data_IF_958416044629
#
_entry.id   IF_958416044629
#
_cell.length_a   1.000
_cell.length_b   1.000
_cell.length_c   1.000
_cell.angle_alpha   90.00
_cell.angle_beta   90.00
_cell.angle_gamma   90.00
#
_symmetry.space_group_name_H-M   'P 1'
#
loop_
_entity.id
_entity.type
_entity.pdbx_description
1 polymer ?
#
# COMPACT_ATOMS: atom_id res chain seq x y z
N UNK A 1 -29.30 -25.41 28.92
CA UNK A 1 -27.62 -24.99 29.18
C UNK A 1 -26.26 -25.51 28.50
N UNK A 2 -25.69 -24.38 27.99
CA UNK A 2 -24.59 -24.06 26.78
C UNK A 2 -23.99 -25.56 25.91
N UNK A 3 -24.42 -26.07 24.67
CA UNK A 3 -22.98 -26.73 24.57
C UNK A 3 -22.19 -25.84 23.85
N UNK A 4 -20.42 -25.99 24.41
CA UNK A 4 -19.31 -25.55 24.08
C UNK A 4 -19.14 -25.81 22.86
N UNK A 5 -18.82 -25.20 21.86
CA UNK A 5 -18.04 -25.74 20.43
C UNK A 5 -17.05 -24.57 20.82
N UNK A 6 -15.73 -26.16 20.40
CA UNK A 6 -14.27 -25.99 20.78
C UNK A 6 -14.30 -25.23 19.50
N UNK A 7 -14.09 -23.80 18.84
CA UNK A 7 -13.22 -23.61 17.48
C UNK A 7 -11.70 -24.28 17.69
N UNK A 8 -11.58 -24.90 16.87
CA UNK A 8 -10.34 -25.42 16.58
C UNK A 8 -9.43 -24.48 15.62
N UNK A 9 -8.79 -24.02 16.61
CA UNK A 9 -7.61 -23.07 16.56
C UNK A 9 -6.63 -23.54 15.85
N UNK A 10 -6.31 -22.90 14.53
CA UNK A 10 -4.71 -23.72 13.87
C UNK A 10 -3.81 -22.64 14.49
N UNK A 11 -3.01 -23.09 15.51
CA UNK A 11 -1.59 -22.34 15.91
C UNK A 11 -0.58 -22.77 14.93
N UNK A 12 -0.11 -21.65 13.96
CA UNK A 12 0.99 -22.22 12.92
C UNK A 12 2.03 -22.00 14.08
N UNK A 13 3.06 -22.98 14.10
CA UNK A 13 3.88 -23.25 15.47
C UNK A 13 5.01 -23.08 14.43
N UNK A 14 6.21 -22.13 14.55
CA UNK A 14 7.21 -21.87 13.97
C UNK A 14 8.31 -23.09 15.09
N UNK A 15 8.38 -24.24 14.09
CA UNK A 15 9.33 -24.71 15.03
C UNK A 15 10.93 -24.76 14.79
N UNK A 16 11.37 -23.28 15.46
CA UNK A 16 13.22 -23.61 15.65
C UNK A 16 13.85 -24.35 16.11
N UNK A 17 14.14 -25.26 14.65
CA UNK A 17 14.95 -26.41 15.10
C UNK A 17 16.63 -25.59 15.06
N UNK A 18 16.84 -25.50 15.95
CA UNK A 18 18.26 -25.81 16.49
C UNK A 18 19.20 -27.00 16.36
N UNK A 19 19.51 -27.29 15.63
CA UNK A 19 20.82 -28.65 15.61
C UNK A 19 20.16 -29.53 15.00
N UNK A 20 21.42 -30.19 14.15
CA UNK A 20 21.52 -31.58 13.95
C UNK A 20 20.71 -31.78 12.39
N UNK A 21 20.98 -31.18 11.22
CA UNK A 21 20.54 -32.58 9.88
C UNK A 21 21.94 -32.92 10.08
N UNK A 22 21.45 -34.57 10.14
CA UNK A 22 22.09 -35.54 9.85
C UNK A 22 21.24 -36.33 9.12
N UNK A 23 21.10 -36.64 7.97
CA UNK A 23 19.83 -38.06 7.08
C UNK A 23 19.32 -38.28 6.83
N UNK A 24 18.16 -37.32 6.99
CA UNK A 24 16.72 -37.59 6.94
C UNK A 24 17.24 -37.80 5.07
N UNK A 25 16.22 -39.33 4.74
CA UNK A 25 16.30 -39.57 3.68
C UNK A 25 15.10 -39.30 3.05
N UNK A 26 14.27 -37.99 3.17
CA UNK A 26 13.07 -37.41 2.97
C UNK A 26 13.39 -36.49 1.64
N UNK A 27 14.59 -35.62 1.30
CA UNK A 27 15.03 -35.39 0.62
C UNK A 27 15.47 -35.95 -0.63
N UNK A 28 15.30 -37.28 -0.51
CA UNK A 28 15.82 -37.87 -1.97
C UNK A 28 14.50 -38.38 -3.02
N UNK A 29 13.39 -37.18 -3.09
CA UNK A 29 12.68 -37.39 -4.05
C UNK A 29 13.17 -35.67 -4.51
N UNK A 30 13.58 -35.52 -5.50
CA UNK A 30 13.50 -33.98 -6.27
C UNK A 30 12.17 -33.60 -5.55
N UNK A 31 12.38 -32.48 -5.20
CA UNK A 31 11.12 -31.42 -5.34
C UNK A 31 11.29 -30.94 -6.57
N UNK A 32 10.36 -30.90 -7.64
CA UNK A 32 10.21 -30.32 -9.00
C UNK A 32 10.70 -29.09 -8.53
N UNK A 33 11.26 -28.31 -9.69
CA UNK A 33 11.46 -26.89 -9.61
C UNK A 33 10.59 -26.18 -10.02
N UNK A 34 10.26 -24.80 -9.02
CA UNK A 34 8.72 -24.31 -9.35
C UNK A 34 8.89 -23.95 -10.47
N UNK A 35 7.66 -23.87 -11.53
CA UNK A 35 7.45 -23.78 -12.89
C UNK A 35 6.16 -22.47 -12.80
N UNK A 36 6.91 -21.51 -13.34
CA UNK A 36 5.71 -20.32 -13.24
C UNK A 36 5.15 -20.72 -15.08
N UNK A 37 3.70 -20.36 -15.00
CA UNK A 37 3.11 -20.52 -16.15
C UNK A 37 3.40 -19.07 -17.20
N UNK A 38 3.68 -19.46 -18.61
CA UNK A 38 3.58 -18.11 -19.45
C UNK A 38 2.84 -16.80 -19.24
N UNK A 39 3.96 -15.51 -18.96
CA UNK A 39 3.27 -14.62 -18.83
C UNK A 39 1.82 -13.99 -19.94
N UNK A 40 0.90 -13.69 -19.06
CA UNK A 40 -0.13 -13.05 -20.27
C UNK A 40 -0.31 -11.74 -20.11
N UNK A 41 -0.88 -11.02 -20.66
CA UNK A 41 -0.79 -9.20 -21.23
C UNK A 41 -2.69 -8.74 -21.12
N UNK A 42 -2.13 -7.80 -20.65
CA UNK A 42 -3.50 -7.51 -20.05
C UNK A 42 -3.55 -5.71 -20.26
N UNK A 43 -4.19 -5.03 -20.92
CA UNK A 43 -4.82 -3.37 -21.15
C UNK A 43 -4.91 -2.51 -20.04
N UNK A 44 -4.06 -2.61 -18.99
CA UNK A 44 -4.32 -1.75 -17.51
C UNK A 44 -4.25 -0.69 -17.94
N UNK A 45 -4.69 0.12 -19.42
CA UNK A 45 -4.56 1.43 -19.78
C UNK A 45 -2.68 1.76 -19.86
N UNK A 46 -2.75 3.40 -20.22
CA UNK A 46 -1.21 3.98 -20.83
C UNK A 46 -0.41 4.75 -19.74
N UNK A 47 0.43 3.50 -19.34
CA UNK A 47 1.36 3.92 -18.68
C UNK A 47 1.47 3.91 -17.18
N UNK A 48 0.78 2.58 -17.26
CA UNK A 48 0.61 1.66 -16.03
C UNK A 48 2.00 1.39 -15.30
N UNK A 49 2.12 2.05 -14.07
CA UNK A 49 3.30 2.68 -13.29
C UNK A 49 3.49 1.77 -11.96
N UNK A 50 1.93 1.30 -10.95
CA UNK A 50 1.94 0.47 -9.92
C UNK A 50 0.50 -0.11 -9.78
N UNK A 51 0.56 -1.04 -9.10
CA UNK A 51 -0.29 -1.51 -9.02
C UNK A 51 -0.59 -1.51 -7.31
N UNK A 52 -2.27 -2.17 -6.90
CA UNK A 52 -1.98 -2.50 -5.57
C UNK A 52 -3.20 -4.03 -5.94
N UNK A 53 -3.25 -5.13 -5.22
CA UNK A 53 -4.47 -6.05 -5.24
C UNK A 53 -4.95 -6.43 -4.06
N UNK A 54 -6.43 -6.63 -4.21
CA UNK A 54 -7.70 -6.53 -3.33
C UNK A 54 -8.93 -7.24 -4.01
N UNK A 55 -9.65 -7.82 -3.15
CA UNK A 55 -10.86 -7.81 -3.83
C UNK A 55 -12.37 -7.27 -3.20
N UNK A 56 -12.12 -6.04 -4.44
CA UNK A 56 -13.36 -5.12 -5.03
C UNK A 56 -14.51 -5.50 -4.84
N UNK A 57 -14.62 -6.49 -4.83
CA UNK A 57 -16.06 -6.84 -5.76
C UNK A 57 -16.59 -8.19 -4.98
N UNK A 58 -15.73 -8.64 -4.18
CA UNK A 58 -16.60 -9.57 -2.82
C UNK A 58 -16.43 -10.61 -3.19
N UNK A 59 -16.19 -11.48 -4.55
CA UNK A 59 -15.96 -12.80 -4.90
C UNK A 59 -14.75 -13.91 -4.72
N UNK A 60 -13.99 -13.11 -4.04
CA UNK A 60 -12.93 -13.68 -3.13
C UNK A 60 -11.97 -14.46 -4.43
N UNK A 61 -11.86 -13.46 -5.43
CA UNK A 61 -10.66 -13.76 -6.59
C UNK A 61 -10.19 -12.00 -6.01
N UNK A 62 -8.79 -11.74 -6.45
CA UNK A 62 -7.81 -10.65 -6.57
C UNK A 62 -8.37 -10.11 -8.18
N UNK A 63 -8.46 -9.01 -7.68
CA UNK A 63 -8.43 -8.18 -8.96
C UNK A 63 -7.48 -7.22 -8.63
N UNK A 64 -7.05 -5.98 -9.40
CA UNK A 64 -6.13 -5.03 -9.64
C UNK A 64 -7.05 -3.75 -9.65
N UNK A 65 -6.14 -2.85 -8.70
CA UNK A 65 -6.11 -1.45 -9.07
C UNK A 65 -4.49 -1.14 -9.62
N UNK A 66 -4.63 0.23 -10.72
CA UNK A 66 -3.72 0.19 -11.15
C UNK A 66 -3.39 1.79 -11.14
N UNK A 67 -2.56 2.42 -11.14
CA UNK A 67 -2.34 3.52 -10.94
C UNK A 67 -1.44 3.57 -12.46
N UNK A 68 -2.20 4.97 -13.42
CA UNK A 68 -1.68 4.90 -14.98
C UNK A 68 -1.02 6.25 -14.83
N UNK A 69 0.69 6.75 -14.93
CA UNK A 69 1.15 7.57 -14.57
C UNK A 69 0.85 8.47 -16.00
N UNK A 70 0.75 9.61 -16.32
CA UNK A 70 0.92 10.28 -17.40
C UNK A 70 1.77 9.95 -18.31
N UNK A 71 1.73 9.91 -19.75
CA UNK A 71 2.60 9.29 -20.64
C UNK A 71 3.22 10.68 -21.33
N UNK A 72 4.32 10.69 -21.00
CA UNK A 72 4.78 11.74 -21.52
C UNK A 72 5.36 12.45 -23.18
N UNK A 73 4.56 11.33 -23.97
CA UNK A 73 4.82 11.42 -25.44
C UNK A 73 2.82 11.15 -25.77
N UNK A 74 1.86 11.42 -24.81
CA UNK A 74 0.51 11.24 -25.08
C UNK A 74 0.06 12.78 -25.57
N UNK A 75 -1.27 12.74 -25.70
CA UNK A 75 -2.21 13.96 -26.16
C UNK A 75 -2.06 14.69 -24.54
N UNK A 76 -1.61 16.50 -24.39
CA UNK A 76 -2.19 16.92 -22.85
C UNK A 76 -3.11 16.82 -22.86
N UNK A 77 -4.11 16.05 -22.75
CA UNK A 77 -5.35 15.28 -22.22
C UNK A 77 -5.29 14.20 -21.72
N UNK A 78 -4.47 13.25 -21.47
CA UNK A 78 -3.74 12.74 -20.61
C UNK A 78 -3.04 12.89 -19.36
N UNK A 79 -3.63 13.15 -18.35
CA UNK A 79 -3.39 13.71 -17.12
C UNK A 79 -2.71 12.35 -16.36
N UNK A 80 -3.39 11.23 -16.99
CA UNK A 80 -2.98 9.78 -16.43
C UNK A 80 -4.67 9.29 -15.49
N UNK A 81 -4.83 8.09 -15.94
CA UNK A 81 -5.59 7.35 -14.81
C UNK A 81 -5.46 6.54 -13.92
N UNK A 82 -6.50 6.60 -13.25
CA UNK A 82 -6.56 5.12 -12.14
C UNK A 82 -7.24 3.96 -13.03
N UNK A 83 -7.17 2.75 -12.73
CA UNK A 83 -7.86 1.46 -13.92
C UNK A 83 -8.32 0.43 -12.53
N UNK A 84 -9.08 -0.35 -12.92
CA UNK A 84 -9.42 -1.22 -12.02
C UNK A 84 -9.71 -2.45 -13.07
N UNK A 85 -9.33 -3.27 -12.50
CA UNK A 85 -9.55 -4.89 -13.34
C UNK A 85 -9.63 -5.97 -12.56
N UNK A 86 -11.30 -6.37 -12.68
CA UNK A 86 -11.93 -7.27 -12.04
C UNK A 86 -11.37 -9.03 -12.39
N UNK A 87 -10.61 -9.64 -11.20
CA UNK A 87 -9.78 -10.67 -11.57
C UNK A 87 -11.18 -12.02 -12.03
N UNK A 88 -10.49 -13.09 -12.87
CA UNK A 88 -11.79 -13.72 -12.73
C UNK A 88 -11.11 -16.02 -12.08
N UNK A 89 -10.53 -15.22 -11.40
CA UNK A 89 -9.87 -16.43 -10.80
C UNK A 89 -8.79 -17.30 -10.89
N UNK A 90 -8.79 -17.36 -12.20
CA UNK A 90 -7.85 -18.26 -13.12
C UNK A 90 -6.15 -17.49 -13.97
N UNK A 91 -6.09 -16.47 -13.34
CA UNK A 91 -5.37 -15.72 -13.72
C UNK A 91 -5.65 -14.71 -14.85
N UNK A 92 -6.88 -14.59 -15.62
CA UNK A 92 -7.33 -14.09 -16.12
C UNK A 92 -8.11 -12.89 -15.65
N UNK A 93 -8.04 -11.78 -16.39
CA UNK A 93 -9.05 -10.54 -16.13
C UNK A 93 -10.29 -9.86 -16.75
N UNK A 94 -11.49 -9.08 -16.44
CA UNK A 94 -12.26 -8.38 -16.84
C UNK A 94 -11.62 -7.18 -17.93
N UNK A 95 -12.47 -6.65 -18.27
CA UNK A 95 -12.07 -5.43 -19.56
C UNK A 95 -11.88 -3.94 -18.03
N UNK A 96 -10.87 -3.37 -18.07
CA UNK A 96 -10.85 -2.33 -17.19
C UNK A 96 -11.44 -1.34 -17.07
N UNK A 97 -11.73 -0.77 -15.49
CA UNK A 97 -13.18 0.23 -15.76
C UNK A 97 -11.58 1.43 -15.53
N UNK A 98 -11.89 2.67 -16.25
CA UNK A 98 -11.30 4.26 -15.67
C UNK A 98 -11.78 5.20 -14.92
N UNK A 99 -11.08 5.48 -14.14
CA UNK A 99 -11.28 7.06 -12.85
C UNK A 99 -10.40 7.71 -13.04
N UNK A 100 -10.77 8.93 -12.47
CA UNK A 100 -10.34 10.02 -12.54
C UNK A 100 -9.74 9.83 -11.44
N UNK A 101 -8.52 10.21 -11.14
CA UNK A 101 -7.44 9.90 -9.63
C UNK A 101 -7.16 11.47 -9.65
N UNK A 102 -6.81 12.29 -10.69
CA UNK A 102 -5.80 13.63 -10.50
C UNK A 102 -4.75 13.34 -11.98
N UNK A 103 -3.39 13.83 -11.41
CA UNK A 103 -2.14 14.46 -12.44
C UNK A 103 -1.23 13.31 -12.25
N UNK A 104 -1.35 12.24 -12.93
CA UNK A 104 -0.02 11.67 -12.59
C UNK A 104 0.22 10.55 -11.73
N UNK A 105 -0.61 9.94 -11.92
CA UNK A 105 -0.72 8.72 -10.11
C UNK A 105 0.19 7.57 -10.39
N UNK A 106 0.98 7.61 -9.26
CA UNK A 106 2.00 7.34 -9.51
C UNK A 106 2.23 5.96 -8.05
N UNK A 107 1.20 5.88 -7.56
CA UNK A 107 1.05 4.61 -6.46
C UNK A 107 -0.43 4.61 -6.07
N UNK A 108 -0.74 3.82 -5.28
CA UNK A 108 -1.70 3.04 -5.34
C UNK A 108 -1.87 2.14 -3.87
N UNK A 109 -2.86 2.78 -2.85
CA UNK A 109 -2.60 1.49 -1.51
C UNK A 109 -4.43 1.10 -1.40
N UNK A 110 -4.49 -0.21 -0.61
CA UNK A 110 -5.89 -0.74 -0.45
C UNK A 110 -6.25 -0.53 0.87
N UNK A 111 -6.58 0.17 1.56
CA UNK A 111 -7.53 0.28 3.24
C UNK A 111 -8.89 0.17 3.12
N UNK A 112 -9.47 -0.42 4.42
CA UNK A 112 -11.11 -0.07 4.68
C UNK A 112 -11.35 1.62 5.61
N UNK A 113 -11.20 2.79 5.07
CA UNK A 113 -10.86 3.70 5.03
C UNK A 113 -12.60 4.76 5.89
N UNK A 114 -13.53 3.89 5.74
CA UNK A 114 -14.46 4.13 6.09
C UNK A 114 -15.31 2.96 7.22
N UNK A 115 -14.68 1.84 7.18
CA UNK A 115 -15.12 0.60 8.56
C UNK A 115 -16.13 -0.07 7.81
N UNK A 116 -16.72 0.02 6.53
CA UNK A 116 -17.83 -0.95 6.07
C UNK A 116 -17.35 -2.13 5.62
N UNK A 117 -15.60 -2.87 5.51
CA UNK A 117 -15.71 -3.89 5.10
C UNK A 117 -15.18 -4.37 3.65
N UNK A 118 -14.88 -3.27 2.82
CA UNK A 118 -14.90 -3.38 1.41
C UNK A 118 -13.72 -2.43 0.99
N UNK A 119 -12.76 -2.95 0.26
CA UNK A 119 -11.55 -2.63 -0.18
C UNK A 119 -12.05 -1.04 -0.84
N UNK A 120 -11.74 -0.22 -0.18
CA UNK A 120 -11.47 1.13 -0.44
C UNK A 120 -9.63 1.68 -0.82
N UNK A 121 -9.48 3.13 -1.79
CA UNK A 121 -8.23 3.37 -2.46
C UNK A 121 -7.06 4.79 -2.26
N UNK A 122 -6.57 4.63 -1.90
CA UNK A 122 -5.64 5.81 -1.75
C UNK A 122 -4.46 5.94 -2.96
N UNK A 123 -4.77 6.42 -3.91
CA UNK A 123 -3.68 7.04 -4.92
C UNK A 123 -3.14 8.18 -5.00
N UNK A 124 -1.74 7.96 -5.14
CA UNK A 124 -0.90 9.48 -4.63
C UNK A 124 -1.06 10.22 -6.29
N UNK A 125 -0.56 10.81 -6.74
CA UNK A 125 -0.58 12.13 -7.74
C UNK A 125 0.87 12.84 -8.15
N UNK A 126 1.37 12.22 -8.92
CA UNK A 126 3.02 12.98 -8.32
C UNK A 126 2.84 14.11 -9.50
N UNK A 127 2.08 14.15 -10.19
CA UNK A 127 1.33 16.02 -10.87
C UNK A 127 1.08 16.86 -10.19
N UNK A 128 0.47 16.29 -9.34
CA UNK A 128 -0.35 17.10 -8.37
C UNK A 128 0.78 17.59 -6.59
N UNK A 129 -0.22 17.61 -5.97
CA UNK A 129 0.24 18.04 -4.58
C UNK A 129 -0.57 17.15 -3.53
N UNK A 130 -1.59 15.96 -3.89
CA UNK A 130 -2.36 15.47 -3.02
C UNK A 130 -2.29 13.88 -3.13
N UNK A 131 -3.24 13.64 -2.46
CA UNK A 131 -3.46 11.99 -2.50
C UNK A 131 -5.25 12.14 -2.89
N UNK A 132 -5.45 10.97 -3.76
CA UNK A 132 -6.57 10.97 -4.25
C UNK A 132 -7.65 9.31 -3.28
N UNK A 133 -8.99 9.68 -2.37
CA UNK A 133 -9.15 8.77 -2.08
C UNK A 133 -10.48 8.29 -2.51
N UNK A 134 -10.70 7.13 -2.79
CA UNK A 134 -11.82 6.40 -3.53
C UNK A 134 -12.13 5.31 -2.82
N UNK A 135 -14.02 5.67 -2.29
CA UNK A 135 -14.45 4.81 -1.20
C UNK A 135 -15.27 3.28 -1.88
N UNK A 136 -14.81 2.36 -2.27
CA UNK A 136 -15.36 0.80 -2.61
C UNK A 136 -16.79 1.02 -2.44
N UNK A 137 -17.88 0.61 -3.34
CA UNK A 137 -19.16 0.37 -2.99
C UNK A 137 -18.96 -1.36 -2.55
N UNK A 138 -18.21 -1.89 -3.00
CA UNK A 138 -18.24 -3.56 -2.78
C UNK A 138 -18.45 -4.13 -4.11
N UNK A 139 -19.11 -3.75 -5.70
CA UNK A 139 -19.61 -4.43 -6.46
C UNK A 139 -18.30 -4.32 -7.45
N UNK A 140 -16.93 -3.83 -7.11
CA UNK A 140 -15.58 -4.05 -7.93
C UNK A 140 -15.85 -2.29 -8.29
N UNK A 141 -16.43 -1.62 -8.28
CA UNK A 141 -16.84 -0.01 -8.81
C UNK A 141 -16.65 1.34 -7.51
N UNK A 142 -16.26 2.13 -7.96
CA UNK A 142 -16.03 3.00 -6.81
C UNK A 142 -16.72 4.68 -7.02
N UNK A 143 -16.40 5.09 -5.31
CA UNK A 143 -17.43 6.58 -5.36
C UNK A 143 -15.96 7.62 -6.10
N UNK A 144 -16.95 8.45 -6.42
CA UNK A 144 -15.67 9.78 -7.47
C UNK A 144 -14.64 9.85 -5.91
N UNK A 145 -13.15 10.66 -6.61
CA UNK A 145 -12.61 10.53 -5.46
C UNK A 145 -12.80 12.45 -4.79
N UNK A 146 -12.02 11.83 -3.90
CA UNK A 146 -12.10 13.24 -2.71
C UNK A 146 -10.43 13.47 -2.43
N UNK A 147 -10.33 14.29 -2.84
CA UNK A 147 -8.73 15.28 -2.45
C UNK A 147 -7.99 15.33 -1.33
N UNK A 148 -6.86 14.96 -0.70
CA UNK A 148 -6.52 15.08 0.34
C UNK A 148 -4.72 15.99 0.30
N UNK A 149 -4.69 17.19 1.00
CA UNK A 149 -3.42 18.09 0.41
C UNK A 149 -2.34 16.74 0.77
N UNK A 150 -0.93 16.86 0.26
CA UNK A 150 -0.03 16.81 0.56
C UNK A 150 1.47 17.20 0.79
N UNK A 151 2.45 16.65 0.59
CA UNK A 151 4.01 17.45 0.42
C UNK A 151 3.90 17.66 -1.56
N UNK A 152 5.35 18.29 -2.10
CA UNK A 152 4.98 18.27 -3.51
C UNK A 152 5.69 17.05 -3.92
N UNK A 153 5.40 16.33 -5.15
CA UNK A 153 5.49 15.87 -6.04
C UNK A 153 5.37 13.97 -4.90
N UNK A 154 4.00 13.92 -4.60
CA UNK A 154 3.95 12.88 -3.86
C UNK A 154 4.31 11.29 -4.99
N UNK A 155 5.08 10.55 -4.09
CA UNK A 155 5.38 9.13 -4.79
C UNK A 155 5.12 8.12 -3.97
N UNK A 156 5.25 7.67 -2.74
CA UNK A 156 4.34 6.53 -2.80
C UNK A 156 3.65 6.46 -1.17
N UNK A 157 2.41 5.49 -1.17
CA UNK A 157 1.45 5.45 -0.04
C UNK A 157 1.64 4.28 0.78
N UNK A 158 1.62 4.53 1.66
CA UNK A 158 1.49 3.57 2.80
C UNK A 158 0.26 3.91 3.59
N UNK A 159 -0.67 2.97 4.22
CA UNK A 159 -1.69 2.43 4.65
C UNK A 159 -1.49 1.88 6.37
N UNK A 160 -1.59 1.93 7.52
CA UNK A 160 -1.65 1.57 8.95
C UNK A 160 -2.59 2.26 9.55
N UNK A 161 -2.44 1.64 11.06
CA UNK A 161 -3.18 2.65 12.21
C UNK A 161 -2.09 3.45 13.14
N UNK A 162 -1.83 4.45 12.70
CA UNK A 162 -0.50 5.28 13.17
C UNK A 162 -0.63 5.74 15.44
N UNK A 163 -2.27 6.05 15.08
CA UNK A 163 -2.52 6.41 16.25
C UNK A 163 -3.47 5.39 17.62
N UNK A 164 -3.33 4.78 17.11
CA UNK A 164 -4.27 2.94 17.74
C UNK A 164 -5.59 3.10 17.80
N UNK A 165 -6.31 4.16 17.19
CA UNK A 165 -7.24 4.24 17.47
C UNK A 165 -8.56 3.11 16.08
N UNK A 166 -7.73 1.82 15.71
CA UNK A 166 -8.46 0.98 15.12
C UNK A 166 -8.76 1.26 13.69
N UNK A 167 -8.46 2.32 12.76
CA UNK A 167 -9.12 3.45 11.61
C UNK A 167 -7.79 3.34 11.08
N UNK A 168 -8.02 3.43 9.23
CA UNK A 168 -7.31 3.18 8.42
C UNK A 168 -6.23 4.92 8.33
N UNK A 169 -5.07 4.97 8.85
CA UNK A 169 -5.00 6.12 8.38
C UNK A 169 -3.67 6.25 7.38
N UNK A 170 -3.09 7.25 6.79
CA UNK A 170 -2.55 6.84 5.56
C UNK A 170 -1.17 7.56 5.37
N UNK A 171 0.18 7.65 4.76
CA UNK A 171 1.83 8.01 4.77
C UNK A 171 1.69 8.05 3.65
N UNK A 172 2.39 9.59 3.22
CA UNK A 172 2.98 9.75 1.82
C UNK A 172 4.11 10.30 1.51
N UNK A 173 5.15 9.62 1.00
CA UNK A 173 6.14 10.11 0.71
C UNK A 173 6.33 11.09 0.06
N UNK A 174 6.85 12.27 -0.39
CA UNK A 174 6.95 13.87 -0.80
C UNK A 174 8.48 14.05 -1.54
N UNK A 175 8.57 13.34 -2.67
CA UNK A 175 9.87 13.76 -3.14
C UNK A 175 10.80 15.11 -3.21
N UNK A 176 9.44 16.14 -3.62
CA UNK A 176 10.36 17.65 -3.80
C UNK A 176 10.49 18.28 -2.62
N UNK A 177 9.60 17.96 -1.53
CA UNK A 177 9.25 18.40 -0.06
C UNK A 177 10.13 17.48 0.45
N UNK A 178 11.03 16.77 0.35
CA UNK A 178 11.68 16.07 1.32
C UNK A 178 10.95 15.50 3.06
N UNK A 179 9.65 15.76 2.38
CA UNK A 179 8.75 15.30 3.80
C UNK A 179 8.23 13.91 3.79
N UNK A 180 7.52 12.95 4.92
CA UNK A 180 6.52 12.13 4.81
C UNK A 180 5.25 13.22 5.41
N UNK A 181 4.20 13.08 4.48
CA UNK A 181 3.01 13.63 5.09
C UNK A 181 2.02 12.55 5.97
N UNK A 182 1.78 12.35 7.30
CA UNK A 182 0.82 11.81 7.37
C UNK A 182 -0.38 11.96 7.80
N UNK A 183 -1.14 11.51 7.29
CA UNK A 183 -2.81 12.14 6.94
C UNK A 183 -3.70 11.09 8.20
N UNK A 184 -4.24 11.33 9.26
CA UNK A 184 -5.20 10.47 10.02
C UNK A 184 -6.55 10.40 9.99
N UNK A 185 -7.19 9.10 9.96
CA UNK A 185 -8.47 8.44 9.60
C UNK A 185 -9.06 8.93 10.47
N UNK A 186 -10.22 9.78 9.89
CA UNK A 186 -11.53 9.82 11.02
C UNK A 186 -12.22 8.49 10.96
N UNK A 187 -12.29 7.56 9.93
CA UNK A 187 -13.01 6.47 10.08
C UNK A 187 -14.41 6.37 9.26
N UNK A 188 -14.69 7.64 8.42
CA UNK A 188 -15.76 7.88 7.75
C UNK A 188 -15.27 8.07 6.54
N UNK A 189 -14.25 7.42 6.15
CA UNK A 189 -13.75 7.76 4.84
C UNK A 189 -12.64 9.11 4.30
N UNK A 190 -12.77 9.92 5.42
CA UNK A 190 -12.38 11.01 5.55
C UNK A 190 -11.05 11.11 6.38
N UNK A 191 -9.93 12.20 6.11
CA UNK A 191 -8.73 11.96 6.89
C UNK A 191 -8.63 13.93 7.60
N UNK A 192 -8.09 13.93 8.27
CA UNK A 192 -7.84 14.77 8.90
C UNK A 192 -6.77 16.02 7.89
N UNK A 193 -5.95 16.86 8.48
CA UNK A 193 -5.64 18.09 7.77
C UNK A 193 -3.78 17.42 8.10
N UNK A 194 -3.05 17.08 6.74
CA UNK A 194 -1.62 16.04 7.05
C UNK A 194 -0.58 16.85 8.08
N UNK A 195 0.05 15.90 8.54
CA UNK A 195 1.49 16.53 9.78
C UNK A 195 2.82 15.84 8.56
N UNK A 196 3.37 17.13 8.53
CA UNK A 196 4.76 16.31 7.89
C UNK A 196 6.07 16.56 8.93
N UNK A 197 6.08 15.19 8.40
CA UNK A 197 8.26 15.02 9.26
C UNK A 197 9.11 15.22 7.88
N UNK A 198 10.17 15.61 8.64
CA UNK A 198 11.35 15.70 7.66
C UNK A 198 12.21 14.47 7.42
N UNK A 199 12.04 14.52 6.13
CA UNK A 199 13.58 13.00 5.80
C UNK A 199 14.62 13.95 4.91
N UNK A 200 15.50 12.59 4.92
CA UNK A 200 16.72 13.20 3.65
C UNK A 200 15.92 13.50 2.28
N UNK A 201 17.24 13.67 1.38
CA UNK A 201 16.78 14.23 0.31
C UNK A 201 16.02 13.49 -0.59
N UNK A 202 15.21 13.73 -1.12
CA UNK A 202 14.26 12.68 -2.69
C UNK A 202 13.77 11.68 -2.03
N UNK A 203 12.67 11.19 -1.06
CA UNK A 203 12.30 10.15 -0.76
C UNK A 203 11.39 9.72 -1.94
N UNK A 204 11.58 8.68 -2.01
CA UNK A 204 11.40 7.33 -3.07
C UNK A 204 10.17 6.49 -2.75
N UNK A 205 10.40 5.53 -1.72
CA UNK A 205 9.40 4.64 -1.38
C UNK A 205 9.35 4.76 0.04
N UNK A 206 8.58 4.14 0.72
CA UNK A 206 8.17 3.91 2.23
C UNK A 206 7.66 2.89 2.63
N UNK A 207 7.65 2.09 3.54
CA UNK A 207 7.59 0.96 4.09
C UNK A 207 7.32 1.68 5.23
N UNK A 208 5.67 0.61 6.27
CA UNK A 208 5.42 0.44 7.19
C UNK A 208 5.46 -0.57 7.82
N UNK A 209 6.66 -0.92 8.97
CA UNK A 209 6.18 -1.68 10.29
C UNK A 209 7.07 -1.63 11.51
N UNK A 210 6.65 -2.12 11.99
CA UNK A 210 7.02 -2.00 13.93
C UNK A 210 8.52 -2.41 13.60
N UNK A 211 9.77 -1.49 13.51
CA UNK A 211 11.16 -1.84 13.53
C UNK A 211 11.94 -1.89 14.50
N UNK A 212 10.98 -1.43 15.46
CA UNK A 212 11.69 -1.30 16.74
C UNK A 212 11.21 -2.45 17.89
N UNK A 213 10.12 -2.99 17.87
CA UNK A 213 9.82 -4.02 18.68
C UNK A 213 8.83 -3.24 19.52
N UNK A 214 8.22 -2.31 20.05
CA UNK A 214 7.29 -2.41 20.59
C UNK A 214 5.68 -1.95 20.19
N UNK A 215 5.61 -2.32 18.87
CA UNK A 215 3.59 -2.95 18.68
C UNK A 215 3.75 -1.89 17.95
N UNK A 216 4.20 -0.62 17.87
CA UNK A 216 3.79 0.72 17.33
C UNK A 216 3.99 0.47 15.67
N UNK A 217 3.13 1.17 14.21
CA UNK A 217 3.88 1.29 13.68
C UNK A 217 5.34 2.60 13.01
N UNK A 218 6.23 2.35 12.64
CA UNK A 218 7.58 2.93 12.22
C UNK A 218 7.26 3.18 10.79
N UNK A 219 8.35 3.96 10.16
CA UNK A 219 8.80 3.96 8.86
C UNK A 219 9.92 4.14 8.57
N UNK A 220 10.02 3.44 7.64
CA UNK A 220 11.50 3.16 6.53
C UNK A 220 11.26 3.68 5.03
N UNK A 221 11.99 4.74 4.86
CA UNK A 221 11.64 5.95 4.00
C UNK A 221 13.00 5.95 3.23
N UNK A 222 13.31 5.30 1.95
CA UNK A 222 14.25 5.06 0.90
C UNK A 222 14.12 6.58 0.07
N UNK A 223 15.87 7.23 0.13
CA UNK A 223 15.53 8.73 0.14
C UNK A 223 16.94 8.69 -1.32
N UNK A 224 16.04 8.88 -2.19
CA UNK A 224 17.29 8.32 -3.72
C UNK A 224 18.14 9.61 -3.77
N UNK A 225 18.30 10.73 -3.77
CA UNK A 225 19.54 11.29 -3.70
C UNK A 225 20.61 11.94 -2.58
N UNK A 226 20.10 11.07 -1.46
CA UNK A 226 21.15 10.89 0.25
C UNK A 226 21.44 10.10 -0.19
N UNK A 227 21.37 8.82 -0.53
CA UNK A 227 22.50 7.31 -0.77
C UNK A 227 21.61 6.62 1.18
N UNK A 228 20.87 7.50 1.63
CA UNK A 228 20.37 7.16 3.04
C UNK A 228 18.60 6.23 2.91
N UNK A 229 18.55 6.05 3.95
CA UNK A 229 16.71 5.22 4.58
C UNK A 229 17.16 7.03 5.82
N UNK A 230 15.45 7.00 5.84
CA UNK A 230 15.16 7.55 7.20
C UNK A 230 14.31 6.75 7.95
N UNK A 231 14.71 6.80 8.82
CA UNK A 231 13.91 6.03 9.99
C UNK A 231 13.14 7.28 10.88
N UNK A 232 12.07 6.65 10.97
CA UNK A 232 10.69 7.40 11.83
C UNK A 232 9.88 6.54 12.59
N UNK A 233 10.49 6.65 13.84
CA UNK A 233 10.04 5.70 15.17
C UNK A 233 8.55 6.34 14.97
N UNK A 234 7.66 5.61 15.22
CA UNK A 234 6.07 6.23 16.04
C UNK A 234 5.68 5.75 17.44
N UNK A 235 5.07 7.01 17.38
CA UNK A 235 4.94 6.75 18.75
C UNK A 235 3.40 6.29 19.30
N UNK A 236 2.79 5.95 18.21
CA UNK A 236 1.13 5.00 18.42
C UNK A 236 0.45 6.19 19.00
N UNK A 237 0.53 7.46 18.72
CA UNK A 237 -0.84 8.40 18.89
C UNK A 237 -0.86 9.46 17.31
N UNK A 238 -0.87 9.39 16.43
CA UNK A 238 -0.36 9.68 15.07
C UNK A 238 1.06 10.31 15.02
N UNK A 239 1.79 10.19 15.79
CA UNK A 239 3.38 11.43 15.62
C UNK A 239 4.61 10.12 15.56
N UNK A 240 6.00 10.83 15.15
CA UNK A 240 6.96 10.43 14.84
C UNK A 240 7.99 10.78 15.38
N UNK A 241 9.13 10.43 15.63
CA UNK A 241 9.69 10.61 16.43
C UNK A 241 11.06 11.55 15.55
N UNK A 242 11.23 12.55 15.72
CA UNK A 242 12.34 13.62 14.86
C UNK A 242 13.77 13.10 14.81
N UNK A 243 14.19 13.25 13.44
CA UNK A 243 15.34 12.57 13.45
C UNK A 243 16.92 13.02 14.14
N UNK A 244 16.65 11.99 15.55
CA UNK A 244 17.76 11.55 16.06
C UNK A 244 18.92 10.92 15.26
N UNK A 245 20.00 11.90 15.02
CA UNK A 245 20.92 11.22 14.15
C UNK A 245 21.67 10.47 15.30
N UNK A 246 21.69 8.98 14.91
CA UNK A 246 22.39 7.78 15.89
C UNK A 246 23.03 7.48 14.80
N UNK A 247 22.77 7.10 13.31
CA UNK A 247 23.71 6.55 12.82
C UNK A 247 24.87 7.47 11.99
N UNK A 248 26.02 7.58 13.18
CA UNK A 248 27.42 8.05 13.28
C UNK A 248 28.02 7.50 13.90
N UNK A 249 28.76 5.87 13.40
CA UNK A 249 29.95 5.19 14.06
C UNK A 249 30.76 5.06 12.40
#
# INVERSE_FOLDING_TARGET
MKTSMLHRTVILSVILLSGSFQNDSALAQGCPAPSFAAARTFDAGKGAWSLAVGDFNGDSKLDLAVANHGCSNCSPAFSGSFSVLLGNGDGTFQSRLNYDAGKDPVSVAVGDFNGDGKPDLAVVNSGSTNLAVLLGKGDGTFQSAVNYDTGMSPNSVGVGDFNGDGKADVVVANETSNTVSVLLGNGDGTFQVHVDYATRSHPASLAVGDLNGDGKPDLAVANRNSNALSILIGNGDGTFQAQGNRFQQ
#
